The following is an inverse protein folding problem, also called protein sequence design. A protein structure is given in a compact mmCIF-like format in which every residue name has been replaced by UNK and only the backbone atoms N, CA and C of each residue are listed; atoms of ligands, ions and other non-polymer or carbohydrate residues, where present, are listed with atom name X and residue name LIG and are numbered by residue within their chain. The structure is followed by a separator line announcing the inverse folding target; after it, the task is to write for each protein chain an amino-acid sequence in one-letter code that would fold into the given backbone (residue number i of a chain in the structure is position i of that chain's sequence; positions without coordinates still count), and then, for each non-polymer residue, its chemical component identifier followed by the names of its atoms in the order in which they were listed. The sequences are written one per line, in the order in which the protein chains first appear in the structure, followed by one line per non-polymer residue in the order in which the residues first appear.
data_IF_324230612840
#
_entry.id   IF_324230612840
#
_cell.length_a   1.000
_cell.length_b   1.000
_cell.length_c   1.000
_cell.angle_alpha   90.00
_cell.angle_beta   90.00
_cell.angle_gamma   90.00
#
_symmetry.space_group_name_H-M   'P 1'
#
loop_
_entity.id
_entity.type
_entity.pdbx_description
1 polymer ?
#
# COMPACT_ATOMS: atom_id res chain seq x y z
N UNK A 1 -60.16 -42.46 24.96
CA UNK A 1 -58.90 -43.04 24.46
C UNK A 1 -59.05 -42.91 22.93
N UNK A 2 -58.27 -42.32 22.29
CA UNK A 2 -56.61 -42.60 22.03
C UNK A 2 -55.50 -41.33 21.18
N UNK A 3 -55.21 -40.54 21.42
CA UNK A 3 -54.53 -39.32 20.61
C UNK A 3 -53.89 -40.83 19.54
N UNK A 4 -53.67 -40.30 18.47
CA UNK A 4 -52.54 -40.18 17.35
C UNK A 4 -52.27 -39.12 16.13
N UNK A 5 -51.12 -38.00 16.79
CA UNK A 5 -50.89 -36.59 16.19
C UNK A 5 -49.71 -37.34 14.87
N UNK A 6 -50.02 -37.32 14.10
CA UNK A 6 -48.91 -37.83 13.48
C UNK A 6 -48.02 -36.47 12.94
N UNK A 7 -46.78 -35.99 13.22
CA UNK A 7 -45.96 -34.76 13.10
C UNK A 7 -44.88 -35.17 11.98
N UNK A 8 -44.83 -35.63 10.74
CA UNK A 8 -43.98 -35.50 9.74
C UNK A 8 -43.03 -34.17 9.88
N UNK A 9 -41.81 -34.69 10.94
CA UNK A 9 -40.43 -33.45 10.47
C UNK A 9 -39.80 -33.60 9.33
N UNK A 10 -40.36 -31.89 8.48
CA UNK A 10 -39.56 -31.18 7.29
C UNK A 10 -38.04 -31.05 8.07
N UNK A 11 -37.26 -31.15 7.11
CA UNK A 11 -35.58 -31.32 7.54
C UNK A 11 -35.22 -29.59 7.92
N UNK A 12 -33.88 -29.61 8.28
CA UNK A 12 -32.84 -28.83 7.88
C UNK A 12 -31.55 -29.60 7.86
N UNK A 13 -30.71 -30.18 7.17
CA UNK A 13 -29.16 -30.48 7.14
C UNK A 13 -28.72 -28.96 7.09
N UNK A 14 -28.42 -28.40 7.74
CA UNK A 14 -27.58 -26.79 7.29
C UNK A 14 -25.87 -27.80 7.78
N UNK A 15 -25.65 -27.51 6.24
CA UNK A 15 -24.30 -28.16 5.89
C UNK A 15 -23.49 -26.48 5.80
N UNK A 16 -22.95 -26.64 6.85
CA UNK A 16 -22.18 -25.56 6.95
C UNK A 16 -21.43 -25.79 6.47
N UNK A 17 -20.67 -24.42 5.15
CA UNK A 17 -19.37 -24.65 4.54
C UNK A 17 -18.23 -24.22 5.48
N UNK A 18 -17.61 -24.99 6.09
CA UNK A 18 -16.51 -25.25 6.51
C UNK A 18 -15.61 -24.65 5.61
N UNK A 19 -15.38 -23.10 5.45
CA UNK A 19 -14.11 -22.67 4.99
C UNK A 19 -12.50 -22.87 5.32
N UNK A 20 -11.65 -23.61 4.25
CA UNK A 20 -10.22 -24.08 4.94
C UNK A 20 -9.66 -22.89 5.34
N UNK A 21 -9.70 -21.70 4.94
CA UNK A 21 -9.08 -20.41 5.26
C UNK A 21 -10.20 -19.42 5.70
N UNK A 22 -9.92 -18.27 6.39
CA UNK A 22 -10.51 -16.95 6.93
C UNK A 22 -10.40 -15.78 6.91
N UNK A 23 -10.14 -14.97 6.36
CA UNK A 23 -10.05 -13.58 5.88
C UNK A 23 -9.72 -13.02 7.70
N UNK A 24 -8.18 -13.04 8.20
CA UNK A 24 -7.97 -12.80 9.12
C UNK A 24 -7.33 -11.09 9.50
N UNK A 25 -6.63 -10.61 9.55
CA UNK A 25 -6.43 -9.09 9.81
C UNK A 25 -5.83 -8.09 9.00
N UNK A 26 -6.88 -7.45 8.56
CA UNK A 26 -5.94 -6.28 7.74
C UNK A 26 -5.44 -4.81 8.10
N UNK A 27 -4.49 -3.99 8.11
CA UNK A 27 -3.92 -3.53 8.78
C UNK A 27 -2.97 -2.25 7.84
N UNK A 28 -2.73 -1.05 8.54
CA UNK A 28 -2.18 -0.18 7.84
C UNK A 28 -0.91 0.48 8.21
N UNK A 29 0.08 0.82 7.69
CA UNK A 29 1.16 1.47 8.53
C UNK A 29 0.88 2.58 9.26
N UNK A 30 -0.31 3.60 8.46
CA UNK A 30 -0.86 4.48 9.87
C UNK A 30 -2.04 4.51 8.86
N UNK A 31 -2.79 5.43 9.99
CA UNK A 31 -4.34 5.17 9.73
C UNK A 31 -4.68 6.80 9.91
N UNK A 32 -3.82 7.78 9.81
CA UNK A 32 -3.63 9.32 9.59
C UNK A 32 -2.61 9.40 8.56
N UNK A 33 -2.79 9.98 7.19
CA UNK A 33 -2.06 10.25 6.29
C UNK A 33 -2.16 11.12 5.29
N UNK A 34 -1.37 11.92 4.92
CA UNK A 34 -1.30 13.55 3.90
C UNK A 34 -1.71 12.72 2.73
N UNK A 35 -2.33 13.23 1.92
CA UNK A 35 -2.07 12.86 0.21
C UNK A 35 -0.84 12.62 -0.23
N UNK A 36 -0.79 11.94 -1.13
CA UNK A 36 0.61 11.39 -2.05
C UNK A 36 1.86 11.04 -0.68
N UNK A 37 1.28 10.97 0.36
CA UNK A 37 2.23 10.08 1.52
C UNK A 37 1.58 8.44 0.97
N UNK A 38 2.93 7.66 1.00
CA UNK A 38 2.97 6.25 0.88
C UNK A 38 2.47 5.55 2.12
N UNK A 39 1.05 4.59 2.28
CA UNK A 39 0.70 3.69 3.63
C UNK A 39 1.03 2.29 3.08
N UNK A 40 1.22 1.82 3.94
CA UNK A 40 1.49 0.15 3.66
C UNK A 40 0.45 -0.49 4.41
N UNK A 41 -0.75 -1.06 3.26
CA UNK A 41 -1.26 -2.18 3.66
C UNK A 41 -0.62 -3.52 3.98
N UNK A 42 -1.19 -4.12 4.67
CA UNK A 42 -1.44 -5.61 4.94
C UNK A 42 -2.32 -6.39 4.79
N UNK A 43 -2.82 -7.19 4.31
CA UNK A 43 -3.78 -8.35 4.51
C UNK A 43 -3.50 -9.95 4.73
N UNK A 44 -3.88 -10.55 5.98
CA UNK A 44 -3.32 -11.36 6.59
C UNK A 44 -4.16 -12.53 6.04
N UNK A 45 -4.10 -13.38 5.78
CA UNK A 45 -4.58 -14.67 6.04
C UNK A 45 -4.72 -15.79 7.08
N UNK A 46 -6.26 -16.25 7.62
CA UNK A 46 -5.59 -16.69 8.83
C UNK A 46 -6.15 -18.54 8.30
N UNK A 47 -4.95 -19.42 8.08
CA UNK A 47 -4.87 -20.73 7.47
C UNK A 47 -5.37 -21.97 8.41
N UNK A 48 -6.51 -22.28 8.76
CA UNK A 48 -6.86 -22.98 9.76
C UNK A 48 -6.51 -24.81 9.23
N UNK A 49 -6.69 -25.06 7.75
CA UNK A 49 -6.36 -26.34 7.54
C UNK A 49 -5.33 -26.69 6.58
N UNK A 50 -5.80 -25.64 5.11
CA UNK A 50 -5.22 -25.60 4.21
C UNK A 50 -4.75 -24.15 3.25
N UNK A 51 -4.17 -23.84 2.79
CA UNK A 51 -4.26 -22.92 1.81
C UNK A 51 -4.10 -22.60 0.30
N UNK A 52 -5.17 -22.26 0.43
CA UNK A 52 -6.20 -22.29 -0.97
C UNK A 52 -7.24 -21.52 -1.33
N UNK A 53 -7.62 -20.44 -1.15
CA UNK A 53 -8.32 -19.67 -1.43
C UNK A 53 -7.87 -17.95 -1.77
N UNK A 54 -8.89 -17.22 -2.53
CA UNK A 54 -9.18 -16.02 -3.14
C UNK A 54 -9.89 -14.86 -2.31
N UNK A 55 -9.36 -13.62 -2.31
CA UNK A 55 -9.56 -12.63 -1.55
C UNK A 55 -9.13 -11.01 -2.79
N UNK A 56 -9.68 -10.06 -1.93
CA UNK A 56 -9.63 -8.72 -2.42
C UNK A 56 -9.36 -8.06 -1.45
N UNK A 57 -8.40 -6.76 -1.78
CA UNK A 57 -8.17 -5.67 -0.99
C UNK A 57 -9.18 -4.86 -1.63
N UNK A 58 -10.12 -3.87 -1.64
CA UNK A 58 -10.84 -2.52 -1.96
C UNK A 58 -9.87 -1.54 -0.95
N UNK A 59 -9.57 -0.43 -1.98
CA UNK A 59 -8.58 0.65 -1.31
C UNK A 59 -10.12 1.63 -1.01
N UNK A 60 -11.49 2.10 -1.46
CA UNK A 60 -12.20 2.69 -0.95
C UNK A 60 -12.44 3.85 -1.86
N UNK A 61 -11.02 3.60 -2.88
CA UNK A 61 -10.58 5.08 -3.16
C UNK A 61 -11.35 4.58 -5.18
N UNK A 62 -11.83 3.38 -5.38
CA UNK A 62 -12.40 2.62 -6.80
C UNK A 62 -11.70 2.04 -7.13
N UNK A 63 -10.52 1.06 -6.73
CA UNK A 63 -9.51 0.78 -6.95
C UNK A 63 -9.20 -0.63 -6.04
N UNK A 64 -8.95 -2.05 -6.26
CA UNK A 64 -8.66 -2.82 -5.21
C UNK A 64 -7.76 -3.69 -6.14
N UNK A 65 -7.10 -4.77 -5.76
CA UNK A 65 -6.45 -5.82 -5.67
C UNK A 65 -7.06 -7.46 -5.37
N UNK A 66 -7.13 -7.83 -6.31
CA UNK A 66 -7.31 -9.17 -6.47
C UNK A 66 -5.72 -10.02 -5.74
N UNK A 67 -6.46 -11.02 -4.81
CA UNK A 67 -4.95 -11.41 -4.80
C UNK A 67 -5.59 -13.36 -4.55
N UNK A 68 -4.37 -14.34 -4.32
CA UNK A 68 -5.09 -15.58 -4.08
C UNK A 68 -3.69 -16.19 -2.85
N UNK A 69 -4.44 -16.80 -1.91
CA UNK A 69 -3.52 -17.05 -0.54
C UNK A 69 -3.38 -18.51 -1.01
N UNK A 70 -2.21 -19.06 -1.41
CA UNK A 70 -1.44 -20.21 -1.68
C UNK A 70 -0.49 -20.93 -1.75
N UNK A 71 0.45 -21.76 -2.17
CA UNK A 71 1.57 -22.58 -1.56
C UNK A 71 2.89 -21.71 -2.37
N UNK A 72 2.32 -20.54 -3.57
CA UNK A 72 3.41 -19.74 -4.36
C UNK A 72 2.93 -18.62 -4.38
N UNK A 73 2.14 -18.52 -3.16
CA UNK A 73 1.10 -16.92 -3.05
C UNK A 73 1.23 -17.22 -1.39
N UNK A 74 2.16 -16.70 -0.49
CA UNK A 74 1.69 -16.75 0.56
C UNK A 74 1.51 -15.66 1.28
N UNK A 75 0.55 -15.65 2.12
CA UNK A 75 0.59 -14.43 2.68
C UNK A 75 1.17 -13.86 4.25
N UNK A 76 1.39 -12.96 4.98
CA UNK A 76 0.56 -11.58 4.10
C UNK A 76 1.08 -10.69 2.73
N UNK A 77 -0.18 -10.66 2.36
CA UNK A 77 -0.05 -9.60 1.30
C UNK A 77 -0.04 -7.87 1.89
N UNK A 78 1.25 -7.59 1.16
CA UNK A 78 1.73 -6.70 1.40
C UNK A 78 1.89 -5.37 0.06
N UNK A 79 0.79 -4.48 0.59
CA UNK A 79 0.74 -3.46 -0.49
C UNK A 79 0.79 -1.75 -0.35
N UNK A 80 2.09 -1.35 -0.90
CA UNK A 80 2.29 0.19 -1.22
C UNK A 80 1.33 0.70 -1.58
N UNK A 81 0.40 1.87 -1.12
CA UNK A 81 -1.00 2.77 -1.50
C UNK A 81 -0.34 3.92 -1.30
N UNK A 82 -0.76 4.76 -2.59
CA UNK A 82 -0.25 6.19 -2.02
C UNK A 82 -2.35 6.53 -2.44
N UNK A 83 -2.57 8.01 -1.72
CA UNK A 83 -4.12 8.64 -1.81
C UNK A 83 -3.96 10.13 -2.87
N UNK A 84 -4.43 9.93 -3.82
CA UNK A 84 -4.67 11.48 -4.52
C UNK A 84 -5.36 12.40 -3.88
N UNK A 85 -6.34 12.34 -3.23
CA UNK A 85 -7.60 12.90 -2.65
C UNK A 85 -7.57 13.07 -1.29
N UNK A 86 -7.49 13.97 -0.68
CA UNK A 86 -8.52 13.78 0.98
C UNK A 86 -9.69 13.17 1.34
N UNK A 87 -9.39 12.40 1.94
CA UNK A 87 -10.79 11.88 2.38
C UNK A 87 -10.75 10.97 3.32
N UNK A 88 -11.61 10.48 4.09
CA UNK A 88 -11.87 8.99 4.87
C UNK A 88 -11.96 7.41 3.41
N UNK A 89 -11.55 7.13 3.75
CA UNK A 89 -11.16 5.64 3.21
C UNK A 89 -11.19 4.49 3.55
N UNK A 90 -11.95 3.66 2.93
CA UNK A 90 -12.84 2.37 3.84
C UNK A 90 -12.12 1.28 3.48
N UNK A 91 -10.59 1.30 3.72
CA UNK A 91 -10.36 -0.12 3.06
C UNK A 91 -10.40 -1.43 3.80
N UNK A 92 -10.86 -2.40 2.76
CA UNK A 92 -11.41 -3.63 3.05
C UNK A 92 -10.65 -4.62 2.73
N UNK A 93 -10.85 -5.82 3.47
CA UNK A 93 -10.61 -7.25 2.53
C UNK A 93 -11.70 -8.02 2.71
N UNK A 94 -11.65 -8.36 1.88
CA UNK A 94 -12.82 -9.03 1.22
C UNK A 94 -12.61 -10.81 0.52
N UNK A 95 -13.50 -11.62 0.76
CA UNK A 95 -13.61 -12.81 -0.05
C UNK A 95 -13.89 -13.27 -1.56
N UNK A 96 -13.00 -13.14 -2.49
CA UNK A 96 -13.40 -13.12 -3.79
C UNK A 96 -13.29 -14.65 -4.16
N UNK A 97 -13.91 -15.20 -5.48
CA UNK A 97 -13.47 -16.21 -6.01
C UNK A 97 -12.64 -15.36 -7.29
N UNK A 98 -11.24 -15.69 -7.35
CA UNK A 98 -9.83 -15.14 -8.06
C UNK A 98 -9.79 -16.58 -8.61
N UNK A 99 -9.46 -16.23 -10.47
CA UNK A 99 -8.96 -17.27 -10.74
C UNK A 99 -9.74 -18.86 -10.55
N UNK A 100 -9.40 -19.60 -10.09
CA UNK A 100 -9.36 -21.16 -9.82
C UNK A 100 -9.86 -21.45 -8.14
N UNK A 101 -9.61 -20.12 -7.72
CA UNK A 101 -9.62 -20.28 -5.93
C UNK A 101 -10.71 -19.79 -5.74
N UNK A 102 -11.29 -20.52 -4.61
CA UNK A 102 -12.97 -19.91 -3.90
C UNK A 102 -12.74 -19.15 -3.12
N UNK A 103 -13.46 -18.18 -2.90
CA UNK A 103 -13.28 -17.12 -1.78
C UNK A 103 -13.04 -17.54 -0.01
N UNK A 104 -11.86 -16.85 0.24
CA UNK A 104 -12.45 -16.81 1.68
C UNK A 104 -13.10 -16.73 2.53
N UNK A 105 -13.02 -17.62 3.71
CA UNK A 105 -14.47 -17.56 4.47
C UNK A 105 -14.44 -16.51 5.62
N UNK A 106 -15.16 -15.80 6.32
CA UNK A 106 -15.48 -15.23 7.53
C UNK A 106 -15.98 -13.75 7.08
N UNK A 107 -16.17 -12.94 8.12
CA UNK A 107 -16.81 -12.27 7.83
C UNK A 107 -15.73 -10.72 7.03
N UNK A 108 -16.22 -9.80 6.45
CA UNK A 108 -15.34 -8.16 5.92
C UNK A 108 -14.47 -7.99 6.88
N UNK A 109 -13.23 -7.82 6.38
CA UNK A 109 -12.64 -6.94 7.39
C UNK A 109 -12.18 -5.43 7.00
N UNK A 110 -11.84 -4.54 7.91
CA UNK A 110 -11.79 -3.13 7.42
C UNK A 110 -11.14 -2.27 8.33
N UNK A 111 -10.14 -1.28 8.01
CA UNK A 111 -9.27 -0.06 7.93
C UNK A 111 -9.71 1.24 7.49
N UNK A 112 -9.98 2.12 8.21
CA UNK A 112 -10.26 3.52 8.20
C UNK A 112 -9.21 4.00 7.98
N UNK A 113 -9.25 4.28 6.81
CA UNK A 113 -7.63 5.49 6.57
C UNK A 113 -8.01 6.89 6.54
N UNK A 114 -7.80 8.23 7.46
CA UNK A 114 -8.17 9.06 7.05
C UNK A 114 -7.15 10.24 6.30
N UNK A 115 -7.37 10.51 5.11
CA UNK A 115 -6.21 11.31 4.49
C UNK A 115 -6.63 12.52 4.31
N UNK A 116 -5.86 13.69 5.08
CA UNK A 116 -5.71 15.14 5.19
C UNK A 116 -5.40 15.54 4.06
N UNK A 117 -6.10 17.11 3.74
CA UNK A 117 -4.87 17.75 2.60
C UNK A 117 -4.05 18.94 2.96
N UNK A 118 -3.75 19.34 2.00
CA UNK A 118 -3.08 19.25 1.27
C UNK A 118 -2.02 17.87 1.11
N UNK A 119 -1.73 17.68 0.06
CA UNK A 119 -0.03 16.65 -0.18
C UNK A 119 1.09 17.79 0.79
N UNK A 120 1.32 17.30 1.20
CA UNK A 120 2.87 18.02 0.86
C UNK A 120 3.63 17.81 -0.59
N UNK A 121 3.26 18.01 -1.25
CA UNK A 121 4.32 18.05 -2.27
C UNK A 121 5.58 18.19 -1.65
N UNK A 122 6.40 17.30 -1.78
CA UNK A 122 7.51 16.95 -0.80
C UNK A 122 8.24 18.57 -0.50
N UNK A 123 7.89 18.71 0.86
CA UNK A 123 8.20 19.99 1.33
C UNK A 123 9.57 20.63 0.39
N UNK A 124 9.49 21.80 -0.85
CA UNK A 124 10.57 21.60 -1.44
C UNK A 124 11.82 21.76 -0.18
N UNK A 125 13.18 20.72 -0.25
CA UNK A 125 13.51 20.21 0.59
C UNK A 125 14.22 21.74 0.92
N UNK A 126 14.28 21.83 2.03
CA UNK A 126 14.74 23.37 2.48
C UNK A 126 16.05 23.06 1.83
N UNK A 127 16.26 23.94 1.35
CA UNK A 127 17.39 24.15 0.48
C UNK A 127 19.19 23.88 1.16
N UNK A 128 19.03 23.53 2.45
CA UNK A 128 19.83 22.84 3.26
C UNK A 128 19.97 21.51 3.37
N UNK A 129 18.99 20.56 2.74
CA UNK A 129 18.48 19.61 3.17
C UNK A 129 18.65 18.34 1.93
N UNK A 130 18.44 19.13 0.49
CA UNK A 130 18.31 18.38 -0.55
C UNK A 130 20.01 17.56 -1.08
N UNK A 131 20.47 17.91 -0.38
CA UNK A 131 21.75 16.97 -0.32
C UNK A 131 22.20 16.23 0.71
N UNK A 132 22.11 14.76 0.39
CA UNK A 132 22.68 14.02 1.54
C UNK A 132 23.91 14.24 2.09
N UNK A 133 24.42 14.05 3.40
CA UNK A 133 25.79 14.34 3.41
C UNK A 133 26.47 12.81 3.37
N UNK A 134 27.75 12.99 2.70
CA UNK A 134 28.52 14.78 2.72
C UNK A 134 28.22 15.68 1.72
N UNK A 135 27.69 15.42 0.77
CA UNK A 135 27.11 16.35 -0.33
C UNK A 135 26.72 17.87 0.33
N UNK A 136 26.79 18.79 -0.29
CA UNK A 136 26.52 20.02 0.34
C UNK A 136 25.91 21.30 -1.00
N UNK A 137 25.21 21.72 -1.04
CA UNK A 137 24.41 22.55 -1.79
C UNK A 137 25.45 23.43 -2.74
N UNK A 138 25.59 23.39 -3.79
CA UNK A 138 26.54 24.49 -4.29
C UNK A 138 25.89 25.31 -5.59
N UNK A 139 26.10 26.52 -4.50
CA UNK A 139 25.19 27.91 -5.29
C UNK A 139 23.37 27.84 -4.51
N UNK A 140 23.13 28.33 -4.60
CA UNK A 140 21.95 28.86 -5.00
C UNK A 140 20.97 27.72 -5.03
N UNK A 141 20.01 27.18 -4.93
CA UNK A 141 18.67 26.61 -5.51
C UNK A 141 18.27 27.32 -6.38
N UNK A 142 17.28 27.13 -7.64
CA UNK A 142 16.23 28.22 -7.93
C UNK A 142 15.10 27.56 -7.46
N UNK A 143 14.71 28.45 -6.46
CA UNK A 143 13.50 28.57 -6.09
C UNK A 143 11.80 28.58 -6.73
N UNK A 144 12.32 28.67 -7.98
CA UNK A 144 11.08 28.97 -9.14
C UNK A 144 11.14 27.64 -9.67
N UNK A 145 12.19 27.50 -10.26
CA UNK A 145 12.25 25.79 -11.14
C UNK A 145 12.14 24.81 -10.20
N UNK A 146 12.98 24.98 -8.84
CA UNK A 146 13.42 23.54 -8.18
C UNK A 146 14.51 22.72 -8.62
N UNK A 147 15.51 23.65 -9.61
CA UNK A 147 16.65 23.05 -9.78
C UNK A 147 17.74 23.45 -8.63
N UNK A 148 18.53 22.56 -8.70
CA UNK A 148 19.27 22.21 -7.67
C UNK A 148 20.71 21.78 -7.76
N UNK A 149 21.77 22.07 -6.72
CA UNK A 149 23.01 21.08 -7.58
C UNK A 149 23.99 20.77 -6.19
N UNK A 150 24.46 19.55 -5.85
CA UNK A 150 24.90 18.85 -4.68
C UNK A 150 26.22 18.78 -5.30
N UNK A 151 27.62 19.28 -4.39
CA UNK A 151 28.56 19.17 -4.45
C UNK A 151 29.30 18.24 -3.31
N UNK A 152 30.23 17.76 -3.91
CA UNK A 152 31.06 16.89 -2.56
C UNK A 152 32.50 16.64 -3.53
N UNK A 153 33.35 15.79 -2.81
CA UNK A 153 34.72 15.81 -3.21
C UNK A 153 34.48 15.22 -4.15
N UNK A 154 35.53 15.33 -4.83
CA UNK A 154 35.44 14.51 -6.34
C UNK A 154 35.89 13.00 -6.35
N UNK A 155 35.15 11.41 -6.86
CA UNK A 155 35.14 10.44 -6.23
C UNK A 155 34.02 10.21 -4.84
N UNK A 156 33.88 11.10 -4.34
CA UNK A 156 32.65 10.88 -3.73
C UNK A 156 31.52 9.78 -4.11
N UNK A 157 31.44 8.56 -3.33
CA UNK A 157 30.03 7.91 -4.02
C UNK A 157 28.84 8.91 -4.49
N UNK A 158 28.16 8.37 -4.89
CA UNK A 158 27.14 9.18 -5.21
C UNK A 158 25.47 8.61 -4.29
N UNK A 159 24.87 9.44 -3.66
CA UNK A 159 23.87 8.73 -3.16
C UNK A 159 22.93 7.58 -3.56
N UNK A 160 22.80 6.75 -2.63
CA UNK A 160 21.82 5.28 -3.62
C UNK A 160 20.37 5.73 -3.60
N UNK A 161 20.00 6.45 -3.35
CA UNK A 161 18.56 7.29 -3.74
C UNK A 161 18.87 8.63 -4.78
N UNK A 162 18.50 8.06 -5.62
CA UNK A 162 18.61 9.48 -6.78
C UNK A 162 17.54 10.56 -6.18
N UNK A 163 17.75 11.62 -5.96
CA UNK A 163 16.34 12.50 -5.87
C UNK A 163 15.30 12.98 -7.30
N UNK A 164 14.31 12.65 -6.83
CA UNK A 164 12.71 12.64 -7.84
C UNK A 164 13.28 14.35 -7.87
N UNK A 165 13.03 14.81 -8.95
CA UNK A 165 13.28 16.35 -9.82
C UNK A 165 11.82 16.38 -10.12
N UNK A 166 11.33 17.86 -10.00
CA UNK A 166 9.87 17.96 -9.98
C UNK A 166 9.86 18.89 -11.34
N UNK A 167 8.55 18.60 -12.17
CA UNK A 167 8.31 19.07 -13.32
C UNK A 167 9.28 18.63 -14.50
N UNK A 168 9.69 19.51 -15.37
CA UNK A 168 10.42 19.60 -16.67
C UNK A 168 11.99 19.09 -16.53
N UNK A 169 12.37 18.84 -15.04
CA UNK A 169 13.73 18.46 -14.49
C UNK A 169 14.36 17.52 -14.63
N UNK A 170 15.50 17.01 -15.36
CA UNK A 170 16.15 15.90 -15.34
C UNK A 170 17.41 15.67 -14.41
N UNK A 171 17.61 14.55 -13.68
CA UNK A 171 18.88 14.52 -13.15
C UNK A 171 19.77 14.61 -13.30
N UNK A 172 20.44 14.79 -12.88
CA UNK A 172 22.09 14.76 -13.63
C UNK A 172 23.30 14.26 -12.24
N UNK A 173 24.15 13.92 -12.91
CA UNK A 173 25.39 13.36 -12.08
C UNK A 173 26.88 13.65 -12.80
N UNK A 174 27.44 14.05 -12.07
CA UNK A 174 28.91 14.37 -12.39
C UNK A 174 30.06 14.09 -11.72
N UNK A 175 30.69 12.87 -11.78
CA UNK A 175 31.32 11.86 -10.66
C UNK A 175 32.61 12.99 -10.65
N UNK A 176 33.34 13.13 -11.90
CA UNK A 176 34.34 13.58 -12.15
C UNK A 176 34.83 15.15 -11.16
N UNK A 177 33.43 15.70 -11.59
CA UNK A 177 33.05 17.01 -10.76
C UNK A 177 32.76 17.12 -9.35
N UNK A 178 32.40 15.42 -8.89
CA UNK A 178 31.85 14.91 -7.52
C UNK A 178 30.60 16.39 -7.34
N UNK A 179 29.40 16.42 -8.72
CA UNK A 179 28.43 16.86 -8.58
C UNK A 179 27.30 15.97 -8.76
N UNK A 180 25.84 16.13 -8.26
CA UNK A 180 24.69 15.58 -8.93
C UNK A 180 23.60 16.03 -8.51
N UNK A 181 22.33 16.57 -9.21
CA UNK A 181 21.22 17.16 -8.69
C UNK A 181 19.94 17.35 -9.99
N UNK A 182 19.01 18.56 -9.87
CA UNK A 182 18.16 18.56 -10.61
C UNK A 182 18.55 19.79 -11.86
N UNK A 183 18.49 19.66 -12.83
CA UNK A 183 18.72 21.15 -14.15
C UNK A 183 17.18 20.63 -14.74
N UNK A 184 17.50 21.83 -15.60
CA UNK A 184 16.74 22.20 -16.80
C UNK A 184 17.45 21.06 -18.18
#
# INVERSE_FOLDING_TARGET
MKYQTTLLAAGLLLAGVANAQVLGTITASSTNVKVGEPVTITANIDVIKSNYCGFVVDFGDGTFKDAVSDMNTPVPLVITRTFDKPGSYHVTLGGKNVQNHPNCGGPERAVDISVTGTAKAAAPAKPGDVCEKPWKLSGKPNAKTGAFTCAAKPGTALPAAKPVCSGDLSYFENTKKGQYGCKP
#
